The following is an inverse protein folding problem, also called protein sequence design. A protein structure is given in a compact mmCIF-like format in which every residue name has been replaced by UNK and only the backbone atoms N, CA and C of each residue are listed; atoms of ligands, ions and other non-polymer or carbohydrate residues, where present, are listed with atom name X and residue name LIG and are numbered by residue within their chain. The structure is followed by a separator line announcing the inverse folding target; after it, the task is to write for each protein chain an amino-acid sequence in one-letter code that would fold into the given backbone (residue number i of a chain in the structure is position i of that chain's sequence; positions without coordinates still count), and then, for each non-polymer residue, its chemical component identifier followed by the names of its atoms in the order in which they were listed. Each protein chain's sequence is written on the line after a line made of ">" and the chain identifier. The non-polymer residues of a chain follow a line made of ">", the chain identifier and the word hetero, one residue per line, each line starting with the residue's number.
data_IF_643613174373
#
_entry.id   IF_643613174373
#
_cell.length_a   1.000
_cell.length_b   1.000
_cell.length_c   1.000
_cell.angle_alpha   90.00
_cell.angle_beta   90.00
_cell.angle_gamma   90.00
#
_symmetry.space_group_name_H-M   'P 1'
#
loop_
_entity.id
_entity.type
_entity.pdbx_description
1 polymer ?
#
# COMPACT_ATOMS: atom_id res chain seq x y z
N UNK A 1 -4.50 9.37 -20.92
CA UNK A 1 -2.98 10.08 -20.65
C UNK A 1 -2.05 9.28 -21.34
N UNK A 2 -0.55 9.65 -21.64
CA UNK A 2 0.63 8.94 -22.12
C UNK A 2 0.84 7.58 -21.22
N UNK A 3 1.71 6.90 -21.04
CA UNK A 3 1.67 5.78 -20.49
C UNK A 3 3.16 6.99 -19.32
N UNK A 4 3.94 7.30 -19.88
CA UNK A 4 4.76 8.43 -19.29
C UNK A 4 4.60 9.10 -18.41
N UNK A 5 3.46 9.64 -18.67
CA UNK A 5 2.63 10.40 -17.38
C UNK A 5 1.82 9.87 -16.30
N UNK A 6 1.49 8.65 -16.43
CA UNK A 6 0.86 7.46 -15.94
C UNK A 6 2.14 6.92 -14.90
N UNK A 7 3.53 6.76 -15.42
CA UNK A 7 5.03 6.66 -14.54
C UNK A 7 4.86 7.44 -13.65
N UNK A 8 4.76 8.69 -14.09
CA UNK A 8 5.63 9.90 -13.01
C UNK A 8 4.05 9.92 -12.10
N UNK A 9 2.69 9.79 -12.25
CA UNK A 9 1.68 9.63 -11.32
C UNK A 9 1.67 8.89 -10.33
N UNK A 10 2.19 7.53 -10.73
CA UNK A 10 1.87 6.31 -10.32
C UNK A 10 3.19 6.20 -9.26
N UNK A 11 4.14 7.01 -9.41
CA UNK A 11 5.18 7.01 -8.24
C UNK A 11 4.58 7.82 -7.02
N UNK A 12 4.61 8.74 -7.56
CA UNK A 12 3.72 9.66 -6.33
C UNK A 12 2.62 9.25 -5.65
N UNK A 13 1.88 8.64 -6.13
CA UNK A 13 0.70 7.54 -5.38
C UNK A 13 1.02 6.01 -4.89
N UNK A 14 2.39 5.50 -5.35
CA UNK A 14 3.29 4.63 -4.59
C UNK A 14 3.74 4.60 -3.67
N UNK A 15 4.26 6.13 -3.19
CA UNK A 15 4.65 6.70 -2.24
C UNK A 15 3.59 6.98 -1.13
N UNK A 16 2.45 7.94 -1.83
CA UNK A 16 1.51 8.30 -0.98
C UNK A 16 0.96 6.84 -0.07
N UNK A 17 0.56 5.86 -1.36
CA UNK A 17 0.22 4.14 -0.92
C UNK A 17 0.59 4.04 0.65
N UNK A 18 2.13 3.97 0.36
CA UNK A 18 2.73 3.33 1.31
C UNK A 18 2.41 4.25 2.84
N UNK A 19 2.72 5.69 2.40
CA UNK A 19 2.64 6.22 3.58
C UNK A 19 1.23 6.18 4.28
N UNK A 20 0.11 6.39 3.47
CA UNK A 20 -1.28 6.32 4.19
C UNK A 20 -1.41 5.01 4.63
N UNK A 21 -0.97 3.55 4.32
CA UNK A 21 -0.62 2.07 4.95
C UNK A 21 -0.11 2.41 6.15
N UNK A 22 0.83 2.98 6.21
CA UNK A 22 2.05 3.04 7.28
C UNK A 22 1.57 3.82 8.35
N UNK A 23 0.55 4.92 7.90
CA UNK A 23 -0.01 6.21 9.28
C UNK A 23 -1.51 4.89 9.82
N UNK A 24 -2.29 4.30 9.12
CA UNK A 24 -3.20 3.16 9.14
C UNK A 24 -2.99 2.53 10.11
N UNK A 25 -2.33 1.82 9.55
CA UNK A 25 -1.50 0.19 10.65
C UNK A 25 -0.98 0.98 11.69
N UNK A 26 -0.20 1.74 12.28
CA UNK A 26 -0.25 2.43 13.07
C UNK A 26 -0.71 3.06 14.19
N UNK A 27 -2.35 3.43 13.33
CA UNK A 27 -2.93 4.15 14.28
C UNK A 27 -3.79 2.90 14.93
N UNK A 28 -4.19 2.03 13.66
CA UNK A 28 -4.60 0.38 14.54
C UNK A 28 -3.77 -0.13 15.57
N UNK A 29 -2.59 -0.05 15.58
CA UNK A 29 -1.77 -0.71 16.50
C UNK A 29 -1.39 0.27 18.12
N UNK A 30 -1.88 1.23 17.40
CA UNK A 30 -1.93 2.03 18.96
C UNK A 30 -3.43 2.05 19.37
N UNK A 31 -4.61 1.76 18.35
CA UNK A 31 -5.69 1.65 19.29
C UNK A 31 -6.04 0.25 19.71
N UNK A 32 -5.29 -0.74 19.79
CA UNK A 32 -5.08 -2.46 20.06
C UNK A 32 -5.03 -2.10 21.84
N UNK A 33 -5.69 -3.15 22.81
CA UNK A 33 -5.43 -3.27 23.64
C UNK A 33 -4.08 -4.04 24.14
N UNK A 34 -4.06 -3.70 25.07
CA UNK A 34 -2.75 -3.93 26.23
C UNK A 34 -2.83 -5.19 26.15
N UNK A 35 -1.54 -6.19 26.59
CA UNK A 35 -1.66 -7.47 26.98
C UNK A 35 -2.33 -8.34 25.80
N UNK A 36 -2.61 -8.14 24.67
CA UNK A 36 -2.77 -8.78 23.43
C UNK A 36 -1.39 -9.72 23.45
N UNK A 37 -2.02 -11.45 22.89
CA UNK A 37 -1.11 -12.46 22.72
C UNK A 37 0.43 -11.98 21.50
N UNK A 38 1.37 -12.99 21.68
CA UNK A 38 2.45 -12.58 21.06
C UNK A 38 1.59 -12.88 19.52
N UNK A 39 0.99 -14.28 19.08
CA UNK A 39 0.33 -14.76 17.85
C UNK A 39 -0.24 -13.50 17.08
N UNK A 40 -0.97 -12.86 17.99
CA UNK A 40 -2.29 -11.98 17.17
C UNK A 40 -1.37 -10.79 17.29
N UNK A 41 -0.14 -10.63 17.60
CA UNK A 41 0.40 -9.24 17.77
C UNK A 41 1.62 -9.40 16.25
N UNK A 42 1.73 -10.75 15.96
CA UNK A 42 2.51 -11.48 14.67
C UNK A 42 1.95 -11.69 13.48
N UNK A 43 0.50 -12.13 13.40
CA UNK A 43 -0.45 -11.75 12.22
C UNK A 43 -0.56 -10.49 12.19
N UNK A 44 -0.97 -9.38 13.21
CA UNK A 44 -1.32 -8.27 13.33
C UNK A 44 0.36 -7.54 12.16
N UNK A 45 1.47 -7.78 12.57
CA UNK A 45 2.64 -7.13 11.75
C UNK A 45 2.85 -7.81 10.50
N UNK A 46 2.22 -9.36 10.04
CA UNK A 46 1.99 -10.29 8.90
C UNK A 46 1.44 -9.17 7.70
N UNK A 47 -0.02 -8.42 8.16
CA UNK A 47 -0.92 -7.87 7.57
C UNK A 47 -0.41 -6.46 7.58
N UNK A 48 0.15 -5.85 8.40
CA UNK A 48 0.46 -4.66 8.44
C UNK A 48 1.39 -4.11 7.36
N UNK A 49 2.59 -5.08 7.51
CA UNK A 49 4.02 -5.24 6.40
C UNK A 49 3.58 -5.64 5.22
N UNK A 50 2.43 -6.25 4.64
CA UNK A 50 2.00 -6.62 3.37
C UNK A 50 0.97 -5.93 2.36
N UNK A 51 -0.19 -5.16 3.81
CA UNK A 51 -1.27 -4.64 3.17
C UNK A 51 -1.30 -3.79 2.34
N UNK A 52 -0.36 -2.90 2.48
CA UNK A 52 0.40 -1.57 1.30
C UNK A 52 0.27 -2.51 -0.50
N UNK A 53 0.93 -3.78 -0.27
CA UNK A 53 0.87 -4.29 -1.48
C UNK A 53 -0.47 -4.07 -2.37
N UNK A 54 -1.50 -4.42 -1.66
CA UNK A 54 -2.95 -4.71 -2.71
C UNK A 54 -2.76 -3.02 -3.33
N UNK A 55 -3.02 -2.14 -3.08
CA UNK A 55 -3.09 -0.94 -3.53
C UNK A 55 -1.81 -0.44 -4.51
N UNK A 56 -0.33 -0.91 -4.47
CA UNK A 56 0.70 -1.15 -4.42
C UNK A 56 0.76 -1.44 -5.94
N UNK A 57 -0.05 -2.76 -6.06
CA UNK A 57 -0.57 -3.70 -7.39
C UNK A 57 -1.28 -3.10 -8.05
N UNK A 58 -2.30 -2.30 -7.58
CA UNK A 58 -3.57 -1.68 -8.78
C UNK A 58 -2.66 -0.47 -9.42
N UNK A 59 -1.93 0.06 -9.02
CA UNK A 59 -1.31 1.60 -9.10
C UNK A 59 -0.37 1.22 -10.19
N UNK A 60 0.47 -0.23 -9.66
CA UNK A 60 1.41 -0.63 -10.89
C UNK A 60 0.88 -1.27 -12.12
N UNK A 61 -0.40 -2.02 -11.87
CA UNK A 61 -1.12 -2.48 -12.73
C UNK A 61 -1.32 -1.85 -13.89
N UNK A 62 -1.96 -0.38 -13.47
CA UNK A 62 -2.29 0.85 -13.97
C UNK A 62 -1.22 1.80 -14.92
N UNK A 63 -0.10 1.46 -14.32
CA UNK A 63 0.78 2.47 -14.62
C UNK A 63 1.62 1.36 -16.12
N UNK A 64 1.51 0.45 -15.62
CA UNK A 64 1.89 -1.08 -17.03
C UNK A 64 0.92 -0.97 -18.27
N UNK A 65 -0.18 -0.49 -18.13
CA UNK A 65 -1.18 -0.60 -19.10
C UNK A 65 -0.46 -0.19 -20.40
N UNK A 66 -0.56 -0.41 -21.22
CA UNK A 66 0.14 -0.17 -22.76
C UNK A 66 -0.93 1.36 -23.26
N UNK A 67 -0.65 2.01 -24.01
CA UNK A 67 -1.55 2.97 -25.02
C UNK A 67 -1.75 2.21 -25.69
N UNK A 68 -3.14 2.59 -26.11
CA UNK A 68 -4.04 1.69 -27.37
C UNK A 68 -3.73 1.89 -28.65
N UNK A 69 -2.40 2.90 -29.11
CA UNK A 69 -1.85 2.65 -30.19
C UNK A 69 -0.46 2.74 -30.52
N UNK A 70 -0.08 1.12 -30.14
CA UNK A 70 1.63 0.55 -30.67
C UNK A 70 1.26 -0.84 -30.52
#
# INVERSE_FOLDING_TARGET
>A
MNQRTRKLLGAFLLVGSIVGWSVLATAIYLALPEGLPGLVLIGFFIVAGMGWLLPAMAIIKWMARPDARR
#
